data_IF_432253894701
#
_entry.id   IF_432253894701
#
_cell.length_a   1.000
_cell.length_b   1.000
_cell.length_c   1.000
_cell.angle_alpha   90.00
_cell.angle_beta   90.00
_cell.angle_gamma   90.00
#
_symmetry.space_group_name_H-M   'P 1'
#
loop_
_entity.id
_entity.type
_entity.pdbx_description
1 polymer ?
#
# COMPACT_ATOMS: atom_id res chain seq x y z
N UNK A 1 -15.06 22.41 20.04
CA UNK A 1 -14.32 22.90 19.29
C UNK A 1 -13.11 22.03 18.78
N UNK A 2 -13.41 21.19 17.57
CA UNK A 2 -12.22 20.75 17.22
C UNK A 2 -11.40 21.36 17.14
N UNK A 3 -9.86 21.05 17.34
CA UNK A 3 -8.42 22.26 16.63
C UNK A 3 -8.05 21.31 16.15
N UNK A 4 -7.54 20.88 14.91
CA UNK A 4 -6.33 20.51 14.20
C UNK A 4 -5.33 21.57 13.92
N UNK A 5 -4.15 21.07 13.86
CA UNK A 5 -2.73 21.28 13.95
C UNK A 5 -2.24 20.41 13.07
N UNK A 6 -1.35 21.09 12.19
CA UNK A 6 -0.48 20.17 11.43
C UNK A 6 1.19 21.40 11.31
N UNK A 7 2.53 20.14 12.13
CA UNK A 7 3.28 20.86 12.22
C UNK A 7 4.28 20.06 11.55
N UNK A 8 4.70 20.09 10.25
CA UNK A 8 5.73 19.43 9.31
C UNK A 8 4.82 17.43 9.54
N UNK A 9 5.36 16.59 10.07
CA UNK A 9 4.93 15.22 9.95
C UNK A 9 3.98 14.67 10.63
N UNK A 10 3.47 15.58 12.02
CA UNK A 10 2.65 15.60 13.34
C UNK A 10 1.69 16.36 13.15
N UNK A 11 0.67 15.64 12.84
CA UNK A 11 -0.61 16.09 13.04
C UNK A 11 -1.48 15.54 14.61
N UNK A 12 -2.27 16.73 14.30
CA UNK A 12 -2.94 17.00 16.10
C UNK A 12 -4.53 17.08 15.68
N UNK A 13 -5.48 16.13 16.37
CA UNK A 13 -6.12 16.76 16.35
C UNK A 13 -7.04 16.62 18.10
N UNK A 14 -7.58 17.57 18.51
CA UNK A 14 -8.35 17.90 19.06
C UNK A 14 -9.65 18.05 19.56
N UNK A 15 -10.11 17.16 20.70
CA UNK A 15 -12.00 17.16 20.21
C UNK A 15 -12.36 16.62 22.07
N UNK A 16 -13.38 17.09 22.19
CA UNK A 16 -14.09 16.31 23.89
C UNK A 16 -14.71 15.03 22.99
N UNK A 17 -14.29 14.15 23.74
CA UNK A 17 -14.51 12.53 23.61
C UNK A 17 -16.33 12.75 23.08
N UNK A 18 -16.77 13.29 23.80
CA UNK A 18 -18.48 13.47 23.27
C UNK A 18 -18.68 13.79 21.37
N UNK A 19 -17.82 14.55 21.48
CA UNK A 19 -17.19 15.26 19.97
C UNK A 19 -16.85 13.73 19.25
N UNK A 20 -16.36 12.56 19.46
CA UNK A 20 -15.58 12.03 18.55
C UNK A 20 -14.56 12.16 17.68
N UNK A 21 -13.78 12.85 17.94
CA UNK A 21 -12.52 12.96 17.57
C UNK A 21 -12.68 11.82 16.14
N UNK A 22 -12.68 11.88 15.18
CA UNK A 22 -12.86 11.14 13.65
C UNK A 22 -11.52 11.55 12.85
N UNK A 23 -10.46 10.27 12.51
CA UNK A 23 -9.63 10.43 11.34
C UNK A 23 -9.62 9.49 10.48
N UNK A 24 -9.50 9.78 9.08
CA UNK A 24 -9.21 8.62 8.76
C UNK A 24 -8.02 8.48 7.57
N UNK A 25 -7.18 6.99 7.94
CA UNK A 25 -6.04 6.82 7.39
C UNK A 25 -6.12 6.25 6.04
N UNK A 26 -5.59 6.72 5.00
CA UNK A 26 -5.60 6.14 3.42
C UNK A 26 -4.00 5.61 3.46
N UNK A 27 -3.52 4.38 3.56
CA UNK A 27 -2.29 3.72 3.72
C UNK A 27 -2.44 2.95 2.37
N UNK A 28 -1.58 3.28 1.02
CA UNK A 28 -1.65 3.01 -0.20
C UNK A 28 -2.81 2.60 -0.60
N UNK A 29 -3.67 1.19 -0.50
CA UNK A 29 -4.84 1.33 -1.59
C UNK A 29 -5.86 1.06 -0.69
N UNK A 30 -5.24 0.62 0.95
CA UNK A 30 -6.46 0.79 1.96
C UNK A 30 -7.04 1.79 2.96
N UNK A 31 -7.77 1.61 3.85
CA UNK A 31 -8.69 3.09 4.36
C UNK A 31 -8.81 2.48 5.67
N UNK A 32 -8.39 3.77 6.52
CA UNK A 32 -8.63 3.34 8.04
C UNK A 32 -9.38 4.27 8.60
N UNK A 33 -10.23 3.95 9.30
CA UNK A 33 -11.14 5.15 10.25
C UNK A 33 -11.06 4.67 11.61
N UNK A 34 -10.51 5.79 11.99
CA UNK A 34 -10.44 5.59 13.68
C UNK A 34 -11.26 6.78 14.62
N UNK A 35 -11.92 6.32 15.26
CA UNK A 35 -12.92 6.54 16.15
C UNK A 35 -12.24 6.95 17.58
N UNK A 36 -11.86 7.59 18.42
CA UNK A 36 -11.27 7.76 19.68
C UNK A 36 -12.06 7.11 20.91
N UNK A 37 -13.36 6.41 20.50
CA UNK A 37 -13.93 5.92 22.02
C UNK A 37 -14.73 3.92 21.75
N UNK A 38 -14.02 3.47 20.22
CA UNK A 38 -14.08 2.54 19.88
C UNK A 38 -13.15 1.07 20.32
N UNK A 39 -11.56 1.89 19.78
CA UNK A 39 -10.62 0.78 19.36
C UNK A 39 -10.11 0.81 20.55
N UNK A 40 -10.12 1.37 22.08
CA UNK A 40 -8.88 1.50 22.88
C UNK A 40 -9.44 0.85 24.30
N UNK A 41 -10.60 0.54 24.20
CA UNK A 41 -10.80 -0.49 25.36
C UNK A 41 -10.15 -1.33 26.49
N UNK A 42 -8.90 -1.16 25.75
CA UNK A 42 -8.22 -2.55 25.74
C UNK A 42 -7.45 -2.56 26.82
N UNK A 43 -6.38 -1.79 26.68
CA UNK A 43 -5.12 -1.38 27.90
C UNK A 43 -5.37 -0.31 28.17
N UNK A 44 -4.85 0.01 29.61
CA UNK A 44 -4.43 1.10 30.39
C UNK A 44 -2.82 1.57 30.00
N UNK A 45 -2.66 0.48 29.51
CA UNK A 45 -0.53 1.15 29.53
C UNK A 45 -0.73 1.96 28.23
N UNK A 46 -1.49 2.07 27.39
CA UNK A 46 -1.38 2.52 26.11
C UNK A 46 -1.47 4.24 26.11
N UNK A 47 -2.00 4.90 27.09
CA UNK A 47 -2.74 6.01 27.33
C UNK A 47 -1.05 7.17 27.56
N UNK A 48 -0.82 7.67 26.97
CA UNK A 48 0.08 9.16 27.06
C UNK A 48 1.55 8.62 26.63
N UNK A 49 1.79 6.69 25.69
CA UNK A 49 2.82 6.65 25.19
C UNK A 49 2.95 6.55 23.68
N UNK A 50 3.84 6.97 23.02
CA UNK A 50 3.26 6.50 21.71
C UNK A 50 3.63 4.96 20.83
N UNK A 51 2.42 4.88 20.70
CA UNK A 51 2.41 2.66 19.66
C UNK A 51 2.85 3.04 18.10
N UNK A 52 3.10 2.22 17.58
CA UNK A 52 3.49 2.35 16.52
C UNK A 52 1.75 1.61 15.32
N UNK A 53 0.77 2.29 14.89
CA UNK A 53 -0.57 2.20 14.19
C UNK A 53 -0.26 1.24 13.24
N UNK A 54 0.53 1.66 12.26
CA UNK A 54 1.03 1.46 11.07
C UNK A 54 2.41 1.62 10.52
N UNK A 55 2.93 0.83 9.67
CA UNK A 55 4.42 1.01 9.60
C UNK A 55 4.69 2.30 9.29
N UNK A 56 5.61 1.96 10.54
CA UNK A 56 6.31 3.89 10.57
C UNK A 56 5.59 5.21 11.19
N UNK A 57 4.48 4.51 11.00
CA UNK A 57 3.12 5.90 11.67
C UNK A 57 2.73 5.72 13.39
N UNK A 58 3.34 6.41 14.06
CA UNK A 58 2.82 6.64 15.35
C UNK A 58 1.67 7.05 15.74
N UNK A 59 0.75 7.11 17.00
CA UNK A 59 0.29 7.02 17.46
C UNK A 59 0.36 7.48 18.70
N UNK A 60 -0.21 8.69 19.62
CA UNK A 60 -0.36 9.23 21.07
C UNK A 60 -1.63 9.52 21.35
N UNK A 61 -1.93 8.91 22.26
CA UNK A 61 -3.31 9.47 22.65
C UNK A 61 -3.69 9.74 24.34
N UNK A 62 -3.61 11.18 24.07
CA UNK A 62 -3.35 11.94 25.73
C UNK A 62 -5.04 12.61 25.67
N UNK A 63 -5.41 11.77 26.89
CA UNK A 63 -6.50 11.98 27.97
C UNK A 63 -6.28 12.66 29.61
N UNK A 64 -7.19 13.81 29.71
CA UNK A 64 -7.27 14.35 30.86
C UNK A 64 -6.83 13.96 32.20
N UNK A 65 -7.82 13.18 32.13
CA UNK A 65 -7.67 12.46 33.12
C UNK A 65 -7.94 10.73 33.52
N UNK A 66 -7.15 10.83 34.51
CA UNK A 66 -7.31 9.39 35.06
C UNK A 66 -8.39 8.24 35.45
N UNK A 67 -8.57 7.01 34.20
CA UNK A 67 -9.95 6.51 34.73
C UNK A 67 -10.06 5.52 35.95
N UNK A 68 -8.80 6.22 37.01
CA UNK A 68 -9.13 4.56 38.21
C UNK A 68 -10.09 5.43 39.12
N UNK A 69 -10.28 6.61 39.04
CA UNK A 69 -11.62 7.12 40.38
C UNK A 69 -12.79 6.37 40.52
N UNK A 70 -13.47 5.85 39.29
CA UNK A 70 -14.35 4.58 39.61
C UNK A 70 -14.03 3.42 39.82
N UNK A 71 -13.28 2.57 39.23
CA UNK A 71 -12.36 1.34 40.03
C UNK A 71 -12.54 1.61 41.37
N UNK A 72 -11.75 2.72 41.80
CA UNK A 72 -11.60 3.02 43.64
C UNK A 72 -12.97 2.96 44.35
N UNK A 73 -13.60 3.93 43.57
CA UNK A 73 -14.97 3.36 44.63
C UNK A 73 -15.89 2.54 44.37
N UNK A 74 -15.69 1.92 43.13
CA UNK A 74 -16.56 0.64 42.87
C UNK A 74 -16.52 -0.76 43.72
N UNK A 75 -15.34 -0.62 44.27
CA UNK A 75 -14.30 -1.59 44.93
C UNK A 75 -14.96 -1.40 46.41
N UNK A 76 -14.67 -0.36 46.56
CA UNK A 76 -14.99 0.17 48.24
C UNK A 76 -17.17 0.14 48.72
N UNK A 77 -17.34 -0.01 47.44
CA UNK A 77 -19.00 0.19 47.88
C UNK A 77 -19.81 -1.11 47.25
N UNK A 78 -19.01 -2.17 46.11
CA UNK A 78 -20.32 -2.63 45.56
C UNK A 78 -20.58 -3.55 46.94
N UNK A 79 -20.16 -3.94 47.42
CA UNK A 79 -20.48 -4.94 48.44
C UNK A 79 -21.93 -4.17 49.46
N UNK A 80 -21.96 -3.13 49.57
CA UNK A 80 -23.22 -2.42 50.32
C UNK A 80 -24.47 -2.44 49.91
N UNK A 81 -25.26 -2.85 51.21
CA UNK A 81 -27.01 -2.80 51.02
C UNK A 81 -27.41 -1.53 51.29
N UNK A 82 -26.73 -0.06 51.38
CA UNK A 82 -27.19 0.85 51.94
C UNK A 82 -27.63 1.82 51.37
N UNK A 83 -28.67 2.48 50.89
CA UNK A 83 -29.27 3.46 49.99
C UNK A 83 -28.73 4.72 49.89
N UNK A 84 -28.43 4.98 51.57
CA UNK A 84 -27.13 6.05 51.74
C UNK A 84 -25.76 6.17 50.96
N UNK A 85 -25.45 4.94 50.88
CA UNK A 85 -24.11 4.33 50.57
C UNK A 85 -23.37 4.37 48.87
N UNK A 86 -25.12 4.08 48.52
CA UNK A 86 -25.38 4.06 46.89
C UNK A 86 -25.74 5.25 46.39
N UNK A 87 -26.37 5.95 46.67
CA UNK A 87 -26.12 7.39 46.21
C UNK A 87 -25.46 8.44 45.77
N UNK A 88 -23.63 8.05 46.55
CA UNK A 88 -22.60 8.82 46.30
C UNK A 88 -21.89 8.42 45.16
N UNK A 89 -22.32 6.80 45.21
CA UNK A 89 -22.03 5.96 43.95
C UNK A 89 -22.37 6.55 42.64
N UNK A 90 -24.20 6.21 42.53
CA UNK A 90 -24.91 7.22 41.54
C UNK A 90 -24.84 8.30 40.92
N UNK A 91 -24.73 9.63 41.79
CA UNK A 91 -24.07 10.98 41.97
C UNK A 91 -22.54 10.56 41.15
N UNK A 92 -21.71 10.08 41.73
CA UNK A 92 -20.16 9.93 41.54
C UNK A 92 -20.30 9.03 39.83
N UNK A 93 -21.32 7.77 39.47
CA UNK A 93 -21.19 7.59 38.25
C UNK A 93 -21.92 8.23 37.18
N UNK A 94 -22.61 9.45 37.52
CA UNK A 94 -23.22 10.61 36.55
C UNK A 94 -22.04 11.72 36.82
N UNK A 95 -21.72 11.93 37.60
CA UNK A 95 -20.61 12.63 37.24
C UNK A 95 -19.15 12.45 36.61
N UNK A 96 -18.62 11.14 36.80
CA UNK A 96 -17.80 9.95 36.14
C UNK A 96 -18.55 10.45 34.37
N UNK A 97 -19.25 9.91 34.30
CA UNK A 97 -20.34 9.72 32.62
C UNK A 97 -20.06 10.86 32.18
N UNK A 98 -20.53 12.16 32.73
CA UNK A 98 -20.63 13.29 32.30
C UNK A 98 -19.18 13.60 31.71
N UNK A 99 -18.32 13.74 32.94
CA UNK A 99 -17.18 14.03 32.82
C UNK A 99 -16.10 13.15 31.82
N UNK A 100 -16.57 11.82 31.45
CA UNK A 100 -16.04 11.17 30.72
C UNK A 100 -16.70 11.69 29.39
N UNK A 101 -17.92 12.12 28.78
CA UNK A 101 -18.19 12.49 27.45
C UNK A 101 -17.80 14.00 27.23
N UNK A 102 -17.31 14.81 28.44
CA UNK A 102 -16.73 15.96 28.28
C UNK A 102 -15.33 15.98 28.50
N UNK A 103 -14.77 15.00 28.57
CA UNK A 103 -12.70 15.01 28.56
C UNK A 103 -12.53 15.33 27.49
N UNK A 104 -11.03 16.55 27.47
CA UNK A 104 -10.60 16.65 26.56
C UNK A 104 -9.64 15.55 26.03
N UNK A 105 -9.51 15.24 24.48
CA UNK A 105 -9.19 14.10 24.01
C UNK A 105 -7.69 14.78 22.96
N UNK A 106 -6.38 14.78 22.77
CA UNK A 106 -5.62 14.91 21.95
C UNK A 106 -5.18 13.52 21.75
N UNK A 107 -5.38 13.68 19.85
CA UNK A 107 -4.69 12.51 19.26
C UNK A 107 -3.76 12.83 18.76
N UNK A 108 -2.27 12.33 18.85
CA UNK A 108 -1.45 13.17 18.05
C UNK A 108 -0.61 12.01 16.66
N UNK A 109 -0.94 12.08 15.63
CA UNK A 109 0.02 11.08 14.85
C UNK A 109 1.01 11.69 14.17
N UNK A 110 2.59 10.72 14.73
CA UNK A 110 3.62 11.32 13.91
C UNK A 110 3.55 10.33 12.48
N UNK A 111 4.20 10.94 11.47
CA UNK A 111 3.98 10.21 10.27
C UNK A 111 5.36 10.07 9.94
N UNK A 112 6.50 8.75 9.82
CA UNK A 112 7.75 9.09 10.09
C UNK A 112 8.16 7.59 8.57
N UNK A 113 7.09 7.59 8.32
CA UNK A 113 6.84 6.58 6.91
C UNK A 113 6.81 7.86 5.96
N UNK A 114 8.42 7.44 4.80
CA UNK A 114 7.99 8.51 3.62
C UNK A 114 8.50 8.09 2.66
N UNK A 115 8.21 6.47 2.69
CA UNK A 115 8.08 5.01 1.41
C UNK A 115 6.78 4.79 1.13
N UNK A 116 5.86 4.81 1.72
CA UNK A 116 4.34 4.60 1.60
C UNK A 116 3.42 5.72 0.72
N UNK A 117 2.72 5.52 0.03
CA UNK A 117 1.29 6.72 0.04
C UNK A 117 0.32 6.50 1.08
N UNK A 118 0.65 7.84 1.97
CA UNK A 118 -0.51 8.16 2.67
C UNK A 118 -1.12 8.95 2.70
N UNK A 119 -2.32 9.57 2.92
CA UNK A 119 -3.30 10.44 3.11
C UNK A 119 -4.27 10.39 4.22
N UNK A 120 -4.08 11.35 5.07
CA UNK A 120 -4.32 11.79 6.64
C UNK A 120 -5.74 12.77 6.38
N UNK A 121 -6.99 12.46 6.53
CA UNK A 121 -8.40 12.96 6.08
C UNK A 121 -9.19 13.53 7.87
N UNK A 122 -9.50 14.81 7.96
CA UNK A 122 -10.82 14.48 9.39
C UNK A 122 -12.15 13.94 9.09
N UNK A 123 -12.71 13.53 9.60
CA UNK A 123 -14.03 13.20 9.31
C UNK A 123 -13.92 11.24 9.09
N UNK A 124 -14.71 10.87 8.63
CA UNK A 124 -15.66 9.62 7.96
C UNK A 124 -15.30 9.05 6.41
N UNK A 125 -15.38 8.51 5.83
CA UNK A 125 -14.86 8.26 4.31
C UNK A 125 -15.98 9.23 3.37
N UNK A 126 -17.19 9.59 3.91
CA UNK A 126 -18.27 10.30 3.21
C UNK A 126 -18.16 11.94 3.26
N UNK A 127 -17.92 12.05 4.08
CA UNK A 127 -17.71 13.69 4.84
C UNK A 127 -15.95 14.26 5.33
N UNK A 128 -15.07 13.88 4.66
CA UNK A 128 -13.42 13.90 4.86
C UNK A 128 -12.84 14.86 4.58
N UNK A 129 -12.58 15.85 5.04
CA UNK A 129 -11.27 16.77 4.59
C UNK A 129 -10.01 16.51 4.65
N UNK A 130 -9.26 16.05 3.45
CA UNK A 130 -7.83 15.98 3.61
C UNK A 130 -7.56 16.85 4.64
N UNK A 131 -6.06 16.59 5.00
CA UNK A 131 -5.59 17.39 6.19
C UNK A 131 -4.14 16.98 5.93
N UNK A 132 -3.48 16.22 5.08
CA UNK A 132 -2.02 15.51 4.59
C UNK A 132 -1.73 15.06 3.92
N UNK A 133 -0.75 14.92 2.95
CA UNK A 133 -0.20 13.53 2.41
C UNK A 133 1.11 13.80 1.84
N UNK A 134 1.82 12.75 2.52
CA UNK A 134 3.17 12.73 2.16
C UNK A 134 3.67 12.79 0.95
N UNK A 135 3.19 12.24 -0.03
CA UNK A 135 3.69 11.86 -1.33
C UNK A 135 2.54 12.70 -2.37
N UNK A 136 3.00 13.74 -3.44
CA UNK A 136 2.34 12.97 -4.98
C UNK A 136 2.09 12.23 -5.58
N UNK A 137 1.20 11.65 -6.39
CA UNK A 137 0.78 10.30 -7.17
C UNK A 137 2.06 10.66 -8.14
N UNK A 138 2.27 9.16 -8.53
CA UNK A 138 3.61 8.89 -9.41
C UNK A 138 3.22 9.56 -10.78
N UNK A 139 3.98 9.65 -11.49
CA UNK A 139 3.29 9.62 -13.42
C UNK A 139 2.78 8.86 -13.53
N UNK A 140 3.17 7.54 -13.22
CA UNK A 140 2.17 6.29 -13.86
C UNK A 140 0.73 6.78 -13.17
N UNK A 141 0.68 6.54 -11.62
CA UNK A 141 -0.79 6.84 -11.12
C UNK A 141 -1.87 8.34 -12.01
N UNK A 142 -1.24 9.37 -12.08
CA UNK A 142 -1.82 10.77 -12.73
C UNK A 142 -1.97 10.16 -14.22
N UNK A 143 -1.33 9.96 -14.73
CA UNK A 143 -1.59 9.53 -15.80
C UNK A 143 -2.70 8.66 -15.96
N UNK A 144 -2.73 7.50 -15.72
CA UNK A 144 -3.75 6.67 -15.08
C UNK A 144 -5.15 6.96 -14.71
N UNK A 145 -4.95 7.58 -13.77
CA UNK A 145 -6.18 8.40 -13.25
C UNK A 145 -6.90 9.42 -14.22
N UNK A 146 -6.01 10.35 -14.57
CA UNK A 146 -6.42 11.19 -15.67
C UNK A 146 -6.83 10.38 -17.11
N UNK A 147 -6.56 9.43 -17.46
CA UNK A 147 -7.16 8.61 -18.53
C UNK A 147 -8.32 7.87 -17.68
N UNK A 148 -8.46 7.42 -16.79
CA UNK A 148 -9.83 6.74 -16.19
C UNK A 148 -10.91 8.01 -15.99
N UNK A 149 -10.89 9.01 -15.83
CA UNK A 149 -11.87 9.89 -15.68
C UNK A 149 -11.93 11.01 -17.15
N UNK A 150 -11.29 10.42 -17.94
CA UNK A 150 -11.29 11.44 -19.17
C UNK A 150 -12.44 10.78 -20.10
N UNK A 151 -13.25 11.22 -20.92
CA UNK A 151 -13.84 10.36 -21.72
C UNK A 151 -13.27 10.85 -23.39
N UNK A 152 -12.48 9.58 -23.64
CA UNK A 152 -11.96 9.77 -25.01
C UNK A 152 -12.33 8.58 -26.11
N UNK A 153 -12.58 8.79 -27.50
CA UNK A 153 -12.47 7.53 -28.17
C UNK A 153 -11.34 6.83 -28.36
N UNK A 154 -11.38 5.78 -28.91
CA UNK A 154 -9.68 5.32 -29.05
C UNK A 154 -10.18 5.15 -30.78
N UNK A 155 -8.52 5.60 -31.55
CA UNK A 155 -8.16 5.50 -32.92
C UNK A 155 -7.98 4.21 -33.21
N UNK A 156 -8.48 3.74 -34.73
CA UNK A 156 -7.50 2.88 -34.93
C UNK A 156 -6.12 2.45 -34.43
N UNK A 157 -5.62 0.92 -34.36
CA UNK A 157 -4.14 0.65 -34.25
C UNK A 157 -3.36 0.76 -35.59
N UNK A 158 -1.93 1.72 -34.83
CA UNK A 158 -1.26 2.11 -35.84
C UNK A 158 0.13 1.49 -35.86
N UNK A 159 0.65 0.87 -36.49
CA UNK A 159 1.89 0.30 -36.47
C UNK A 159 3.20 0.94 -35.98
N UNK A 160 3.80 1.41 -34.96
CA UNK A 160 4.95 2.04 -35.33
C UNK A 160 6.54 1.81 -34.08
N UNK A 161 7.56 2.36 -34.38
CA UNK A 161 8.59 1.94 -33.44
C UNK A 161 7.81 3.03 -32.23
N UNK A 162 8.11 2.59 -30.86
CA UNK A 162 7.78 3.61 -29.49
C UNK A 162 9.12 3.67 -28.96
N UNK A 163 9.29 4.63 -28.27
CA UNK A 163 10.62 4.81 -27.39
C UNK A 163 10.19 4.34 -26.10
N UNK A 164 10.78 2.82 -25.43
CA UNK A 164 10.34 2.68 -24.42
C UNK A 164 10.23 2.87 -23.06
N UNK A 165 10.98 4.26 -23.44
CA UNK A 165 11.39 5.25 -21.68
C UNK A 165 9.75 5.30 -21.61
N UNK A 166 9.07 6.10 -22.80
CA UNK A 166 7.56 6.47 -22.70
C UNK A 166 6.92 5.49 -22.10
N UNK A 167 7.54 4.27 -22.21
CA UNK A 167 6.24 3.03 -21.92
C UNK A 167 6.11 2.71 -20.48
N UNK A 168 5.29 2.62 -19.96
CA UNK A 168 4.87 2.54 -18.71
C UNK A 168 5.33 0.79 -18.27
N UNK A 169 5.95 0.23 -17.34
CA UNK A 169 6.14 -1.25 -16.44
C UNK A 169 4.71 -1.72 -16.55
N UNK A 170 4.51 -2.91 -16.81
CA UNK A 170 3.27 -3.52 -17.23
C UNK A 170 2.68 -3.66 -15.55
N UNK A 171 1.55 -3.29 -15.59
CA UNK A 171 0.93 -3.50 -14.17
C UNK A 171 0.64 -4.75 -13.73
N UNK A 172 0.79 -6.17 -14.29
CA UNK A 172 0.14 -7.29 -13.85
C UNK A 172 1.40 -8.29 -15.46
N UNK A 173 1.58 -9.17 -15.00
CA UNK A 173 2.04 -10.28 -16.08
C UNK A 173 1.04 -11.44 -16.29
N UNK A 174 0.58 -11.93 -18.07
CA UNK A 174 0.03 -12.89 -18.09
C UNK A 174 0.55 -14.07 -17.56
N UNK A 175 0.12 -15.10 -17.02
CA UNK A 175 0.12 -16.86 -17.20
C UNK A 175 0.93 -16.91 -15.52
N UNK A 176 0.51 -15.47 -14.85
CA UNK A 176 1.01 -15.52 -13.22
C UNK A 176 2.63 -15.65 -13.07
N UNK A 177 2.49 -16.02 -12.03
CA UNK A 177 3.96 -16.25 -11.32
C UNK A 177 4.96 -17.68 -11.70
N UNK A 178 4.50 -18.57 -12.30
CA UNK A 178 5.13 -19.59 -12.26
C UNK A 178 5.87 -19.61 -14.22
N UNK A 179 5.74 -18.20 -14.59
CA UNK A 179 5.88 -18.57 -15.64
C UNK A 179 7.27 -16.82 -15.51
N UNK A 180 7.70 -16.35 -14.92
CA UNK A 180 8.57 -15.59 -14.43
C UNK A 180 9.51 -15.57 -13.36
N UNK A 181 10.53 -15.84 -13.38
CA UNK A 181 11.35 -16.40 -12.28
C UNK A 181 11.65 -15.20 -10.84
N UNK A 182 11.54 -13.89 -12.20
CA UNK A 182 11.30 -12.63 -10.84
C UNK A 182 10.18 -12.87 -10.28
N UNK A 183 9.33 -12.71 -11.15
CA UNK A 183 7.84 -13.28 -9.80
C UNK A 183 8.33 -14.43 -8.83
N UNK A 184 8.37 -15.25 -9.35
CA UNK A 184 8.63 -16.43 -8.62
C UNK A 184 9.48 -16.20 -7.28
N UNK A 185 10.69 -15.56 -7.41
CA UNK A 185 11.52 -14.89 -6.65
C UNK A 185 10.97 -14.14 -5.75
N UNK A 186 10.34 -12.82 -5.67
CA UNK A 186 9.38 -11.89 -4.76
C UNK A 186 8.01 -12.66 -4.12
N UNK A 187 7.55 -14.27 -4.73
CA UNK A 187 6.41 -14.62 -4.14
C UNK A 187 7.11 -15.19 -2.99
N UNK A 188 7.98 -16.19 -3.69
CA UNK A 188 8.09 -17.25 -2.64
C UNK A 188 9.01 -16.62 -1.19
N UNK A 189 9.44 -14.94 -1.62
CA UNK A 189 10.03 -14.11 -0.36
C UNK A 189 8.65 -13.61 0.28
N UNK A 190 7.31 -13.50 -0.01
CA UNK A 190 6.76 -13.04 0.17
C UNK A 190 6.41 -11.29 0.37
N UNK A 191 7.19 -11.03 -0.69
CA UNK A 191 7.50 -9.36 -1.27
C UNK A 191 6.45 -9.07 -1.70
N UNK A 192 5.15 -10.03 -2.41
CA UNK A 192 4.05 -9.49 -3.72
C UNK A 192 2.73 -10.00 -3.04
N UNK A 193 2.83 -10.54 -1.55
CA UNK A 193 1.71 -11.39 -0.99
C UNK A 193 1.22 -10.96 0.54
N UNK A 194 1.63 -9.71 0.78
CA UNK A 194 2.09 -9.47 2.40
C UNK A 194 0.80 -9.49 2.99
N UNK A 195 -0.59 -9.63 2.38
CA UNK A 195 -1.55 -9.74 3.15
C UNK A 195 -3.53 -9.62 2.34
N UNK A 196 -4.04 -10.41 1.55
CA UNK A 196 -4.92 -10.77 1.03
C UNK A 196 -5.05 -9.23 0.11
N UNK A 197 -4.16 -9.35 -0.69
CA UNK A 197 -4.38 -8.57 -1.76
C UNK A 197 -4.11 -7.16 -1.73
N UNK A 198 -4.12 -6.18 -0.32
CA UNK A 198 -5.04 -5.36 -0.13
C UNK A 198 -3.51 -4.21 0.16
N UNK A 199 -2.60 -5.11 0.99
CA UNK A 199 -0.86 -4.84 1.17
C UNK A 199 -0.26 -5.63 0.89
N UNK A 200 0.97 -5.24 -0.25
CA UNK A 200 1.90 -5.68 -1.02
C UNK A 200 3.07 -4.45 -0.60
N UNK A 201 4.28 -5.54 -0.39
CA UNK A 201 5.81 -4.28 0.26
C UNK A 201 6.17 -3.99 -1.51
N UNK A 202 5.88 -5.36 -2.44
CA UNK A 202 6.14 -4.50 -3.80
C UNK A 202 4.70 -4.80 -4.45
N UNK A 203 4.14 -4.26 -5.85
CA UNK A 203 3.40 -4.32 -6.57
C UNK A 203 4.41 -4.54 -8.11
N UNK A 204 3.59 -5.17 -8.99
CA UNK A 204 4.00 -6.16 -10.21
C UNK A 204 4.65 -4.91 -10.50
N UNK A 205 4.45 -3.96 -10.91
CA UNK A 205 5.41 -2.93 -11.74
C UNK A 205 6.50 -2.29 -11.08
N UNK A 206 6.17 -1.94 -9.98
CA UNK A 206 7.25 -1.87 -8.76
C UNK A 206 8.55 -3.17 -8.52
N UNK A 207 7.98 -3.95 -8.57
CA UNK A 207 9.11 -5.33 -8.71
C UNK A 207 9.71 -5.51 -9.64
N UNK A 208 9.37 -5.53 -10.94
CA UNK A 208 9.63 -5.25 -12.17
C UNK A 208 10.88 -3.93 -12.90
N UNK A 209 10.81 -3.19 -12.13
CA UNK A 209 11.04 -1.91 -12.18
C UNK A 209 12.23 -2.16 -11.33
N UNK A 210 12.22 -2.02 -9.78
CA UNK A 210 13.16 -2.82 -8.97
C UNK A 210 14.14 -3.50 -9.03
N UNK A 211 13.94 -4.77 -9.62
CA UNK A 211 14.58 -5.40 -9.94
C UNK A 211 15.24 -5.37 -11.56
N UNK A 212 14.83 -4.33 -12.54
CA UNK A 212 15.74 -4.45 -13.39
C UNK A 212 16.69 -3.83 -13.19
N UNK A 213 17.31 -3.35 -12.40
CA UNK A 213 18.68 -2.51 -11.32
C UNK A 213 19.37 -3.54 -11.07
N UNK A 214 19.31 -5.02 -10.90
CA UNK A 214 20.04 -5.64 -10.00
C UNK A 214 20.47 -6.73 -10.98
N UNK A 215 21.77 -6.59 -11.54
CA UNK A 215 22.13 -7.20 -12.33
C UNK A 215 22.03 -9.25 -12.17
N UNK A 216 22.37 -9.66 -11.13
CA UNK A 216 22.13 -11.18 -10.83
C UNK A 216 20.74 -11.81 -11.53
N UNK A 217 19.63 -10.83 -11.09
CA UNK A 217 18.59 -10.96 -11.04
C UNK A 217 17.95 -10.38 -13.12
N UNK A 218 18.84 -9.71 -13.63
CA UNK A 218 18.96 -10.15 -14.82
C UNK A 218 19.71 -10.53 -15.79
N UNK A 219 21.01 -11.22 -15.01
CA UNK A 219 21.24 -12.66 -15.63
C UNK A 219 20.13 -13.82 -15.82
N UNK A 220 19.92 -13.90 -14.92
CA UNK A 220 18.64 -15.21 -14.73
C UNK A 220 17.72 -14.67 -15.58
N UNK A 221 17.16 -13.82 -15.51
CA UNK A 221 16.01 -13.44 -16.82
C UNK A 221 16.54 -13.98 -18.37
N UNK A 222 17.61 -13.60 -18.90
CA UNK A 222 18.75 -13.36 -19.98
C UNK A 222 18.67 -14.80 -20.05
N UNK A 223 18.95 -15.81 -19.27
CA UNK A 223 19.23 -17.28 -19.17
C UNK A 223 17.68 -17.68 -19.09
N UNK A 224 16.48 -17.99 -18.88
CA UNK A 224 15.44 -18.38 -18.87
C UNK A 224 14.85 -18.14 -19.95
N UNK A 225 14.43 -19.52 -20.75
CA UNK A 225 13.96 -19.31 -22.19
C UNK A 225 12.66 -18.91 -22.93
N UNK A 226 11.66 -18.40 -22.41
CA UNK A 226 10.65 -17.55 -22.72
C UNK A 226 11.90 -16.05 -23.12
N UNK A 227 12.72 -15.65 -21.99
CA UNK A 227 12.92 -14.54 -22.04
C UNK A 227 14.16 -14.35 -22.98
N UNK A 228 15.09 -15.32 -22.97
CA UNK A 228 16.18 -15.53 -23.40
C UNK A 228 15.56 -15.22 -25.37
N UNK A 229 14.96 -16.26 -25.38
CA UNK A 229 14.42 -15.90 -27.01
C UNK A 229 13.43 -14.82 -27.75
N UNK A 230 13.21 -13.73 -26.45
CA UNK A 230 12.47 -12.40 -26.80
C UNK A 230 13.85 -11.64 -27.21
N UNK A 231 14.35 -11.57 -25.73
CA UNK A 231 16.12 -10.71 -25.73
C UNK A 231 16.67 -10.86 -27.07
N UNK A 232 17.06 -12.18 -27.92
CA UNK A 232 17.45 -12.29 -28.55
C UNK A 232 16.96 -12.00 -30.12
N UNK A 233 15.72 -11.90 -29.98
CA UNK A 233 14.80 -11.24 -30.98
C UNK A 233 14.59 -9.44 -31.18
N UNK A 234 14.90 -8.96 -30.23
CA UNK A 234 15.37 -7.47 -29.80
C UNK A 234 16.20 -7.47 -30.47
N UNK A 235 17.69 -8.30 -29.85
CA UNK A 235 18.98 -7.98 -30.10
C UNK A 235 19.50 -7.76 -31.75
N UNK A 236 18.54 -9.18 -32.32
CA UNK A 236 19.14 -9.34 -34.01
C UNK A 236 18.03 -8.62 -34.75
N UNK A 237 17.30 -7.66 -34.04
CA UNK A 237 16.28 -6.87 -34.60
C UNK A 237 15.23 -7.52 -35.88
N UNK A 238 15.05 -8.57 -35.29
CA UNK A 238 13.74 -10.04 -36.17
C UNK A 238 12.55 -9.74 -35.28
N UNK A 239 12.36 -9.07 -34.26
CA UNK A 239 11.37 -9.05 -33.62
C UNK A 239 10.69 -8.00 -35.01
N UNK A 240 9.61 -8.47 -35.14
CA UNK A 240 8.57 -7.60 -36.39
C UNK A 240 7.10 -8.33 -36.09
N UNK A 241 6.47 -7.25 -36.76
CA UNK A 241 4.93 -7.59 -37.11
C UNK A 241 3.95 -8.50 -37.46
N UNK A 242 5.23 -9.00 -38.53
CA UNK A 242 4.81 -10.78 -39.31
C UNK A 242 4.43 -11.62 -38.28
N UNK A 243 4.49 -11.78 -36.56
CA UNK A 243 4.15 -12.48 -35.97
C UNK A 243 2.85 -12.91 -35.44
N UNK A 244 2.35 -14.02 -35.72
CA UNK A 244 0.79 -13.70 -35.40
C UNK A 244 0.27 -12.96 -34.55
N UNK A 245 -1.29 -12.49 -34.59
CA UNK A 245 -1.54 -11.80 -34.03
C UNK A 245 -1.71 -11.66 -32.22
N UNK A 246 -1.02 -13.00 -31.88
CA UNK A 246 -0.98 -13.45 -30.53
C UNK A 246 0.59 -12.75 -29.90
N UNK A 247 1.25 -12.38 -30.69
CA UNK A 247 2.53 -12.46 -30.14
C UNK A 247 2.72 -10.86 -30.49
N UNK A 248 1.94 -9.71 -31.17
CA UNK A 248 2.35 -8.66 -31.06
C UNK A 248 2.28 -7.71 -29.96
N UNK A 249 3.05 -6.54 -29.82
CA UNK A 249 2.44 -5.52 -28.58
C UNK A 249 1.79 -4.47 -28.90
N UNK A 250 0.65 -4.65 -28.35
CA UNK A 250 -0.45 -3.75 -27.99
C UNK A 250 -0.20 -2.23 -27.29
N UNK A 251 -0.19 -1.15 -27.17
CA UNK A 251 -0.13 -0.64 -26.56
C UNK A 251 -0.98 1.01 -26.51
N UNK A 252 -1.62 1.67 -25.71
CA UNK A 252 -2.77 2.59 -25.57
C UNK A 252 -1.83 3.83 -25.39
N UNK A 253 -1.60 4.62 -26.11
CA UNK A 253 -0.98 6.18 -25.79
C UNK A 253 -1.92 6.79 -25.30
N UNK A 254 -1.77 7.60 -24.64
CA UNK A 254 -2.40 8.81 -23.63
C UNK A 254 -1.49 9.80 -23.32
N UNK A 255 -1.81 11.52 -23.80
CA UNK A 255 -0.73 12.11 -23.80
C UNK A 255 1.00 12.05 -23.55
N UNK A 256 1.28 11.31 -24.67
CA UNK A 256 2.87 10.96 -24.67
C UNK A 256 2.61 9.86 -24.32
N UNK A 257 2.22 9.08 -23.28
CA UNK A 257 3.12 7.75 -22.75
C UNK A 257 1.97 6.86 -23.05
N UNK A 258 2.67 5.53 -22.80
CA UNK A 258 2.25 4.48 -23.44
C UNK A 258 1.83 3.37 -22.14
N UNK A 259 0.66 2.61 -22.39
CA UNK A 259 0.06 1.85 -21.75
C UNK A 259 0.11 0.37 -22.13
N UNK A 260 0.89 -0.80 -21.34
CA UNK A 260 0.85 -1.72 -22.60
C UNK A 260 -0.88 -3.37 -22.01
N UNK A 261 -0.93 -2.92 -23.06
CA UNK A 261 -2.19 -4.12 -23.16
C UNK A 261 -1.87 -5.17 -23.80
N UNK A 262 -1.11 -5.48 -24.53
CA UNK A 262 -0.79 -6.86 -24.79
C UNK A 262 0.73 -6.92 -25.01
N UNK A 263 0.98 -8.24 -25.21
CA UNK A 263 2.38 -8.16 -25.06
C UNK A 263 3.82 -7.54 -23.95
N UNK A 264 2.69 -7.69 -22.52
CA UNK A 264 3.40 -7.31 -21.20
C UNK A 264 5.03 -7.85 -21.17
N UNK A 265 5.17 -9.33 -21.48
CA UNK A 265 6.64 -9.68 -20.84
C UNK A 265 7.63 -9.33 -22.08
N UNK A 266 7.23 -9.05 -23.65
CA UNK A 266 8.15 -8.20 -24.32
C UNK A 266 8.48 -6.95 -24.01
N UNK A 267 7.12 -6.37 -22.96
CA UNK A 267 8.19 -4.61 -22.73
C UNK A 267 8.81 -4.81 -22.07
N UNK A 268 8.13 -6.25 -20.77
CA UNK A 268 9.30 -6.01 -19.72
C UNK A 268 10.62 -6.49 -19.91
N UNK A 269 11.08 -7.10 -21.06
CA UNK A 269 12.25 -7.75 -21.37
C UNK A 269 12.88 -6.37 -22.18
N UNK A 270 12.39 -5.49 -22.72
CA UNK A 270 12.42 -4.39 -24.22
C UNK A 270 13.19 -2.85 -22.71
N UNK A 271 12.26 -2.97 -22.08
CA UNK A 271 13.01 -2.07 -20.57
C UNK A 271 13.72 -2.43 -19.79
N UNK A 272 13.59 -3.74 -19.10
CA UNK A 272 14.98 -4.08 -18.37
C UNK A 272 16.30 -4.40 -19.12
N UNK A 273 16.25 -4.52 -20.06
CA UNK A 273 17.74 -5.25 -21.16
C UNK A 273 17.96 -3.25 -22.03
N UNK A 274 17.12 -2.09 -21.86
CA UNK A 274 17.33 -1.34 -22.33
C UNK A 274 17.61 -0.94 -23.68
N UNK A 275 16.42 -1.91 -24.24
CA UNK A 275 16.43 -1.91 -25.64
C UNK A 275 15.09 -0.16 -26.23
N UNK A 276 16.36 0.70 -26.66
CA UNK A 276 15.99 1.66 -27.09
C UNK A 276 14.19 2.19 -27.62
N UNK A 277 13.92 1.56 -28.62
CA UNK A 277 12.48 1.14 -29.25
C UNK A 277 12.29 -0.02 -29.38
N UNK A 278 10.81 -0.25 -29.63
CA UNK A 278 10.09 -1.57 -29.85
C UNK A 278 9.20 -1.23 -30.85
N UNK A 279 9.00 -1.91 -31.94
CA UNK A 279 7.92 -2.01 -32.56
C UNK A 279 6.42 -1.95 -31.92
N UNK A 280 5.40 -1.71 -32.03
CA UNK A 280 4.27 -1.71 -31.58
C UNK A 280 2.94 -1.39 -31.99
N UNK A 281 1.39 -2.22 -32.08
CA UNK A 281 0.56 -2.22 -32.49
C UNK A 281 0.31 -0.51 -31.48
N UNK A 282 -0.24 0.52 -31.66
CA UNK A 282 -0.63 1.60 -30.85
C UNK A 282 -2.14 2.20 -30.80
N UNK A 283 -2.77 2.15 -30.72
CA UNK A 283 -3.93 2.59 -30.23
C UNK A 283 -3.96 4.27 -29.34
N UNK A 284 -4.64 5.21 -30.17
CA UNK A 284 -4.48 6.26 -29.22
C UNK A 284 -5.73 7.06 -28.68
N UNK A 285 -5.43 7.77 -27.71
CA UNK A 285 -6.73 8.48 -26.58
C UNK A 285 -7.41 9.38 -27.37
N UNK A 286 -8.11 9.62 -28.01
CA UNK A 286 -8.51 10.98 -28.79
C UNK A 286 -9.62 11.68 -27.61
N UNK A 287 -9.24 12.62 -26.87
CA UNK A 287 -9.76 13.48 -26.49
C UNK A 287 -10.95 13.89 -27.15
N UNK A 288 -12.46 13.65 -26.40
CA UNK A 288 -13.71 13.56 -26.57
C UNK A 288 -14.03 15.77 -26.01
N UNK A 289 -13.96 16.92 -26.65
CA UNK A 289 -14.32 17.59 -26.18
C UNK A 289 -16.29 17.46 -25.48
N UNK A 290 -16.07 18.19 -24.27
CA UNK A 290 -17.45 17.89 -23.25
C UNK A 290 -19.04 18.16 -24.37
N UNK A 291 -19.52 17.47 -24.60
CA UNK A 291 -20.88 17.76 -25.65
C UNK A 291 -21.74 16.99 -24.94
N UNK A 292 -23.09 17.11 -23.93
CA UNK A 292 -23.79 16.66 -23.28
C UNK A 292 -23.24 15.39 -21.87
N UNK A 293 -24.20 15.94 -21.01
CA UNK A 293 -24.42 14.98 -19.77
C UNK A 293 -24.29 13.38 -20.32
N UNK A 294 -23.62 13.18 -19.94
CA UNK A 294 -23.65 11.65 -20.08
C UNK A 294 -24.44 11.24 -18.37
N UNK A 295 -25.70 10.38 -18.69
CA UNK A 295 -26.32 9.60 -17.64
C UNK A 295 -24.81 8.61 -16.77
N UNK A 296 -25.34 9.01 -15.63
CA UNK A 296 -24.27 8.67 -14.40
C UNK A 296 -24.07 7.09 -14.78
N UNK A 297 -23.26 6.43 -15.55
CA UNK A 297 -22.45 5.18 -15.70
C UNK A 297 -22.96 4.66 -14.26
N UNK A 298 -23.62 3.88 -14.20
CA UNK A 298 -24.01 3.04 -12.44
C UNK A 298 -22.30 2.70 -11.93
N UNK A 299 -21.74 3.14 -11.17
CA UNK A 299 -20.78 3.34 -10.22
C UNK A 299 -20.36 1.60 -9.81
N UNK A 300 -20.06 1.22 -10.79
CA UNK A 300 -19.83 -0.28 -10.49
C UNK A 300 -18.86 -0.28 -9.02
N UNK A 301 -19.14 -0.09 -8.02
CA UNK A 301 -18.96 -0.48 -6.88
C UNK A 301 -18.51 -1.49 -7.06
N UNK A 302 -17.31 -1.73 -6.81
CA UNK A 302 -16.64 -3.64 -6.52
C UNK A 302 -17.35 -3.67 -5.18
N UNK A 303 -18.25 -4.44 -4.97
CA UNK A 303 -18.23 -5.03 -3.75
C UNK A 303 -17.45 -6.41 -3.11
N UNK A 304 -16.31 -5.21 -3.16
CA UNK A 304 -15.45 -5.34 -2.36
C UNK A 304 -15.90 -6.30 -1.25
N UNK A 305 -15.74 -7.40 -0.96
CA UNK A 305 -16.56 -8.31 0.46
C UNK A 305 -15.33 -7.25 1.27
N UNK A 306 -15.26 -6.52 1.49
CA UNK A 306 -14.45 -6.56 2.94
C UNK A 306 -14.63 -7.11 4.33
N UNK A 307 -13.90 -8.44 3.91
CA UNK A 307 -13.24 -8.97 4.99
C UNK A 307 -12.39 -8.16 5.94
N UNK A 308 -12.87 -6.67 6.93
CA UNK A 308 -12.00 -6.04 7.64
C UNK A 308 -10.96 -6.47 8.25
N UNK A 309 -9.77 -6.27 7.54
CA UNK A 309 -8.69 -6.30 8.58
C UNK A 309 -8.52 -5.47 9.10
N UNK A 310 -7.57 -5.17 10.15
CA UNK A 310 -7.39 -4.43 11.48
C UNK A 310 -6.20 -3.33 10.99
N UNK A 311 -5.55 -2.48 10.89
CA UNK A 311 -4.07 -2.01 11.17
C UNK A 311 -3.07 -3.12 11.61
N UNK A 312 -3.10 -3.27 12.94
CA UNK A 312 -2.33 -4.95 13.13
C UNK A 312 -2.50 -5.61 12.15
N UNK A 313 -3.30 -5.94 11.60
CA UNK A 313 -3.24 -7.06 10.35
C UNK A 313 -1.67 -6.71 9.48
N UNK A 314 -1.98 -5.05 9.33
CA UNK A 314 -1.17 -4.93 8.32
C UNK A 314 0.21 -4.75 8.70
N UNK A 315 0.22 -4.06 9.86
CA UNK A 315 1.12 -3.89 10.85
C UNK A 315 2.00 -5.24 11.09
N UNK A 316 1.62 -6.19 11.35
CA UNK A 316 2.11 -7.52 11.20
C UNK A 316 2.59 -8.07 10.00
N UNK A 317 1.80 -7.91 9.01
CA UNK A 317 2.17 -8.57 8.02
C UNK A 317 3.68 -7.54 7.66
N UNK A 318 3.69 -6.08 7.25
CA UNK A 318 4.80 -5.70 6.89
C UNK A 318 6.25 -6.53 7.86
N UNK A 319 6.15 -6.27 8.94
CA UNK A 319 7.27 -6.80 9.74
C UNK A 319 7.60 -8.33 9.33
N UNK A 320 6.37 -9.48 9.61
CA UNK A 320 6.79 -10.68 9.19
C UNK A 320 7.81 -10.63 7.62
N UNK A 321 7.26 -9.93 7.28
CA UNK A 321 7.86 -10.04 5.51
C UNK A 321 9.55 -10.26 5.34
N UNK A 322 10.01 -8.89 6.39
CA UNK A 322 11.18 -8.53 6.45
C UNK A 322 11.74 -9.01 7.50
N UNK A 323 11.35 -10.10 8.72
CA UNK A 323 11.62 -10.50 9.43
C UNK A 323 11.74 -12.00 9.20
N UNK A 324 11.29 -12.54 8.01
CA UNK A 324 11.23 -13.84 7.33
C UNK A 324 12.84 -14.09 6.44
N UNK A 325 12.76 -12.80 6.06
CA UNK A 325 14.20 -12.54 5.32
C UNK A 325 15.60 -12.10 6.19
N UNK A 326 15.39 -12.65 7.46
CA UNK A 326 16.76 -11.89 8.47
C UNK A 326 16.73 -10.08 8.92
N UNK A 327 15.44 -9.58 8.56
CA UNK A 327 15.70 -8.03 9.14
C UNK A 327 15.38 -8.25 10.57
N UNK A 328 15.50 -7.40 11.81
CA UNK A 328 15.57 -6.94 13.08
C UNK A 328 14.60 -5.53 13.00
N UNK A 329 14.12 -5.43 13.62
CA UNK A 329 12.73 -4.78 13.79
C UNK A 329 13.46 -3.12 13.08
N UNK A 330 14.33 -2.34 13.73
CA UNK A 330 15.09 -1.40 13.54
C UNK A 330 14.99 -1.09 11.58
N UNK A 331 15.82 -2.07 11.64
CA UNK A 331 15.90 -2.23 9.89
C UNK A 331 14.74 -2.00 9.06
N UNK A 332 13.82 -2.70 9.24
CA UNK A 332 12.47 -2.51 8.86
C UNK A 332 11.92 -1.10 9.11
N UNK A 333 11.99 -0.90 10.32
CA UNK A 333 11.42 0.69 10.03
C UNK A 333 12.23 1.64 9.44
N UNK A 334 13.76 1.92 9.09
CA UNK A 334 14.61 2.46 8.54
C UNK A 334 14.03 2.28 6.70
N UNK A 335 13.64 1.23 6.11
CA UNK A 335 13.11 1.10 5.08
C UNK A 335 12.35 1.68 4.66
N UNK A 336 10.91 2.19 5.58
CA UNK A 336 10.18 3.30 5.55
C UNK A 336 10.42 4.21 6.13
N UNK A 337 11.36 4.81 6.69
CA UNK A 337 11.30 6.56 7.15
C UNK A 337 12.63 7.03 7.18
N UNK A 338 13.34 6.22 5.89
CA UNK A 338 14.44 6.70 5.11
C UNK A 338 13.52 7.13 3.54
N UNK A 339 12.40 6.35 3.24
CA UNK A 339 11.84 6.96 1.90
C UNK A 339 12.54 6.00 0.71
N UNK A 340 13.33 4.89 0.92
CA UNK A 340 14.14 4.05 -0.01
C UNK A 340 13.41 3.46 -1.31
N UNK A 341 13.91 4.01 -2.24
CA UNK A 341 12.97 3.12 -3.38
C UNK A 341 13.18 1.92 -3.48
N UNK A 342 12.14 1.22 -3.83
CA UNK A 342 11.88 -0.17 -4.18
C UNK A 342 13.39 -0.81 -4.83
N UNK A 343 14.45 -0.21 -5.76
CA UNK A 343 15.54 -0.73 -6.07
C UNK A 343 16.55 -0.46 -4.34
N UNK A 344 16.56 0.12 -3.79
CA UNK A 344 17.37 0.64 -2.99
C UNK A 344 16.70 -0.39 -1.70
N UNK A 345 15.52 -0.50 -1.31
CA UNK A 345 15.18 -1.78 -0.19
C UNK A 345 15.45 -2.91 -0.64
N UNK A 346 15.79 -3.73 -2.23
CA UNK A 346 16.72 -4.52 -2.41
C UNK A 346 17.83 -4.82 -2.02
N UNK A 347 18.37 -3.56 -2.71
CA UNK A 347 20.19 -3.43 -2.09
C UNK A 347 19.94 -3.69 -0.44
N UNK A 348 19.38 -2.83 0.04
CA UNK A 348 19.27 -2.65 1.66
C UNK A 348 19.24 -4.14 2.32
N UNK A 349 18.27 -4.96 1.83
CA UNK A 349 18.28 -5.91 2.08
C UNK A 349 19.35 -7.22 1.96
N UNK A 350 19.97 -6.95 0.93
CA UNK A 350 20.96 -7.91 0.30
C UNK A 350 22.03 -7.64 1.13
N UNK A 351 22.58 -5.80 1.75
CA UNK A 351 23.64 -5.68 1.73
C UNK A 351 23.53 -6.39 3.86
N UNK A 352 22.59 -6.18 4.10
CA UNK A 352 22.20 -6.08 5.53
C UNK A 352 21.94 -7.81 6.10
N UNK A 353 21.38 -8.96 5.13
CA UNK A 353 21.41 -10.45 5.24
C UNK A 353 22.76 -11.08 4.93
N UNK A 354 23.62 -10.30 4.09
CA UNK A 354 24.77 -10.49 3.48
C UNK A 354 24.30 -12.02 2.31
N UNK A 355 23.53 -12.08 1.59
CA UNK A 355 22.55 -12.71 1.18
C UNK A 355 22.09 -12.02 -0.50
N UNK A 356 21.88 -12.48 -1.75
CA UNK A 356 21.15 -11.92 -2.72
C UNK A 356 19.92 -12.46 -2.44
N UNK A 357 18.85 -11.44 -3.14
CA UNK A 357 17.52 -12.31 -2.95
C UNK A 357 17.23 -13.72 -3.55
N UNK A 358 18.06 -13.95 -4.55
CA UNK A 358 18.10 -14.87 -5.01
C UNK A 358 18.75 -16.05 -3.80
N UNK A 359 19.40 -15.90 -3.32
CA UNK A 359 19.95 -16.76 -2.41
C UNK A 359 19.01 -16.97 -1.02
N UNK A 360 18.25 -15.86 -0.50
CA UNK A 360 17.08 -15.82 -0.26
C UNK A 360 15.88 -16.69 -0.28
N UNK A 361 16.06 -16.27 -1.67
CA UNK A 361 14.69 -17.32 -2.37
C UNK A 361 14.85 -18.81 -2.29
N UNK A 362 16.16 -19.60 -2.48
CA UNK A 362 16.62 -20.80 -2.82
C UNK A 362 16.40 -21.39 -1.41
N UNK A 363 17.06 -20.71 -0.08
CA UNK A 363 16.49 -21.42 1.27
C UNK A 363 15.08 -20.97 1.27
N UNK A 364 14.64 -20.16 1.04
CA UNK A 364 13.10 -20.33 1.57
C UNK A 364 12.18 -20.99 1.01
N UNK A 365 12.93 -21.84 -0.66
CA UNK A 365 11.95 -23.03 -1.17
C UNK A 365 12.87 -24.04 -0.50
N UNK A 366 14.01 -24.20 0.04
CA UNK A 366 14.22 -25.73 0.66
C UNK A 366 13.16 -26.16 1.97
N UNK A 367 13.07 -24.70 2.77
CA UNK A 367 12.29 -24.71 4.11
C UNK A 367 10.97 -25.31 3.67
N UNK A 368 10.38 -24.56 2.59
CA UNK A 368 9.11 -24.55 2.42
C UNK A 368 9.09 -26.35 1.64
N UNK A 369 10.08 -26.95 1.54
CA UNK A 369 10.16 -28.51 0.85
C UNK A 369 9.87 -29.70 1.93
N UNK A 370 10.34 -28.94 3.10
CA UNK A 370 10.74 -29.75 5.04
C UNK A 370 8.77 -29.81 5.15
N UNK A 371 8.41 -28.79 4.72
CA UNK A 371 7.04 -29.22 5.31
C UNK A 371 6.08 -29.27 3.82
N UNK A 372 6.50 -30.83 3.58
CA UNK A 372 5.44 -31.34 2.15
C UNK A 372 3.97 -31.95 3.30
N UNK A 373 2.84 -31.09 3.03
CA UNK A 373 1.80 -31.18 3.57
C UNK A 373 1.39 -32.70 3.19
N UNK A 374 1.07 -34.28 3.94
CA UNK A 374 0.34 -35.26 3.18
C UNK A 374 -0.40 -35.11 2.24
N UNK A 375 -0.51 -35.36 1.16
CA UNK A 375 -1.69 -35.85 0.31
C UNK A 375 -3.00 -35.65 0.73
#
# INVERSE_FOLDING_TARGET
MSENSIKGNIITFKGTQKEQPVFTIKFNNSDFTYVSTRGLQGDKNELNEPFELLPSIYCTIKKRWDDDLQERYYNKYMNSSNFVKKFPFLLTMLINNYRYNNQDIEIILEIKNKRDNIEVSEGIFNDTNLIYKNKDDSLYEKTNKDRSESNYNVSEPLGMYVDTEKIFYPPAMGGGANRCIVWNIFQTLNLMNTFKEDYKAFDVNTMLEASSYNEEILELCSNYDTCSYILEKFRNGTYSTSEGMHDNIELTEYKGYYFPVEGKHRVCIAKRFKIPKIYAEVTGCIDIEKGEEQEDKPLYLKNLNFNSFTEEDILNAHYDVFKNLGLEDDNIKFLTEQGLTDAEVIEYIEKTTKKSLLELSREASEDKSKYKWGN
#
